data_IF_811489883954
#
_entry.id   IF_811489883954
#
_cell.length_a   1.000
_cell.length_b   1.000
_cell.length_c   1.000
_cell.angle_alpha   90.00
_cell.angle_beta   90.00
_cell.angle_gamma   90.00
#
_symmetry.space_group_name_H-M   'P 1'
#
loop_
_entity.id
_entity.type
_entity.pdbx_description
1 polymer ?
#
# COMPACT_ATOMS: atom_id res chain seq x y z
N UNK A 1 11.94 -57.04 48.38
CA UNK A 1 12.38 -56.38 46.82
C UNK A 1 11.37 -55.25 46.62
N UNK A 2 11.73 -54.05 46.62
CA UNK A 2 11.46 -52.27 46.48
C UNK A 2 10.20 -52.32 45.78
N UNK A 3 9.50 -50.65 46.42
CA UNK A 3 8.72 -50.06 45.76
C UNK A 3 8.84 -49.98 44.40
N UNK A 4 8.42 -49.87 43.28
CA UNK A 4 9.03 -49.20 42.00
C UNK A 4 8.63 -48.10 41.83
N UNK A 5 9.46 -47.49 41.59
CA UNK A 5 9.77 -45.82 41.64
C UNK A 5 9.03 -45.83 40.70
N UNK A 6 7.65 -44.74 40.66
CA UNK A 6 7.46 -44.45 38.56
C UNK A 6 8.36 -43.54 38.07
N UNK A 7 8.36 -43.22 37.07
CA UNK A 7 8.81 -42.79 36.18
C UNK A 7 9.26 -41.14 36.49
N UNK A 8 10.18 -40.41 36.93
CA UNK A 8 10.01 -39.10 36.67
C UNK A 8 9.68 -38.42 35.47
N UNK A 9 8.68 -38.20 34.80
CA UNK A 9 8.42 -37.25 34.19
C UNK A 9 10.07 -36.49 33.72
N UNK A 10 9.98 -36.78 32.26
CA UNK A 10 11.57 -36.07 32.05
C UNK A 10 10.97 -34.49 31.44
N UNK A 11 11.42 -33.30 31.88
CA UNK A 11 11.25 -32.19 31.69
C UNK A 11 10.80 -32.17 29.47
N UNK A 12 9.43 -32.00 29.41
CA UNK A 12 9.07 -31.70 27.68
C UNK A 12 10.10 -30.23 27.42
N UNK A 13 11.20 -30.57 26.68
CA UNK A 13 11.69 -29.26 26.30
C UNK A 13 10.50 -28.68 25.72
N UNK A 14 11.30 -26.86 25.50
CA UNK A 14 10.02 -25.90 25.06
C UNK A 14 9.44 -26.39 24.32
N UNK A 15 8.29 -26.26 24.12
CA UNK A 15 7.01 -27.02 22.57
C UNK A 15 7.58 -25.87 21.59
N UNK A 16 7.16 -26.60 20.33
CA UNK A 16 7.66 -26.33 19.34
C UNK A 16 7.06 -25.00 18.50
N UNK A 17 6.10 -25.24 19.37
CA UNK A 17 4.95 -23.60 19.16
C UNK A 17 5.02 -22.23 20.42
N UNK A 18 6.03 -22.67 21.10
CA UNK A 18 6.12 -21.72 22.32
C UNK A 18 6.43 -20.52 21.99
N UNK A 19 7.41 -20.12 20.85
CA UNK A 19 8.11 -18.98 20.55
C UNK A 19 7.63 -17.94 19.42
N UNK A 20 6.53 -19.45 18.50
CA UNK A 20 5.71 -18.22 17.59
C UNK A 20 4.61 -17.68 18.29
N UNK A 21 3.50 -18.42 19.67
CA UNK A 21 2.68 -18.08 20.13
C UNK A 21 3.30 -16.34 21.66
N UNK A 22 4.77 -16.63 21.91
CA UNK A 22 5.12 -15.63 22.58
C UNK A 22 5.16 -13.82 21.57
N UNK A 23 5.49 -15.07 20.01
CA UNK A 23 5.85 -13.73 19.06
C UNK A 23 4.33 -12.65 18.89
N UNK A 24 3.35 -13.66 18.46
CA UNK A 24 2.00 -12.84 18.55
C UNK A 24 1.17 -12.48 19.39
N UNK A 25 1.49 -12.90 20.69
CA UNK A 25 1.17 -12.13 21.87
C UNK A 25 1.99 -10.65 21.97
N UNK A 26 3.49 -10.81 22.11
CA UNK A 26 4.12 -9.79 21.42
C UNK A 26 3.23 -8.86 20.45
N UNK A 27 3.42 -9.06 19.25
CA UNK A 27 2.38 -8.36 18.27
C UNK A 27 1.07 -7.45 18.69
N UNK A 28 0.46 -8.80 19.07
CA UNK A 28 -1.04 -7.83 19.92
C UNK A 28 -0.94 -7.20 20.64
N UNK A 29 0.11 -6.81 21.65
CA UNK A 29 0.36 -6.22 22.60
C UNK A 29 1.39 -4.93 22.27
N UNK A 30 1.64 -5.04 20.95
CA UNK A 30 2.24 -3.40 20.45
C UNK A 30 1.25 -3.15 19.75
N UNK A 31 0.39 -3.86 18.85
CA UNK A 31 -0.79 -3.29 18.31
C UNK A 31 -2.09 -2.65 18.81
N UNK A 32 -2.00 -3.18 20.22
CA UNK A 32 -3.16 -2.51 21.19
C UNK A 32 -2.56 -0.97 22.07
N UNK A 33 -1.52 -1.28 22.35
CA UNK A 33 -1.05 -0.29 22.88
C UNK A 33 -1.37 0.94 21.95
N UNK A 34 -1.28 2.55 22.72
CA UNK A 34 -1.19 3.60 21.74
C UNK A 34 -0.04 4.23 21.49
N UNK A 35 0.80 3.82 22.34
CA UNK A 35 2.37 4.00 22.41
C UNK A 35 3.24 3.06 20.96
N UNK A 36 2.84 2.05 21.28
CA UNK A 36 3.64 0.70 20.63
C UNK A 36 3.10 1.16 19.04
N UNK A 37 1.55 1.48 18.63
CA UNK A 37 0.97 2.02 17.19
C UNK A 37 2.04 3.54 17.14
N UNK A 38 2.33 4.05 17.98
CA UNK A 38 3.09 5.51 17.67
C UNK A 38 4.49 5.59 17.54
N UNK A 39 4.99 4.12 17.91
CA UNK A 39 6.62 3.71 17.86
C UNK A 39 6.74 3.04 16.55
N UNK A 40 5.49 2.38 16.28
CA UNK A 40 5.66 1.73 14.94
C UNK A 40 5.86 2.39 13.51
N UNK A 41 4.58 3.58 13.46
CA UNK A 41 4.26 4.42 12.74
C UNK A 41 5.82 5.17 12.43
N UNK A 42 5.97 5.70 13.46
CA UNK A 42 7.50 6.71 13.27
C UNK A 42 8.70 5.46 12.75
N UNK A 43 8.96 4.06 13.06
CA UNK A 43 9.90 3.67 12.50
C UNK A 43 9.39 3.49 11.17
N UNK A 44 8.21 3.41 10.68
CA UNK A 44 8.04 2.70 9.10
C UNK A 44 8.23 4.54 8.42
N UNK A 45 8.02 5.81 8.85
CA UNK A 45 7.58 6.99 8.13
C UNK A 45 8.80 7.34 8.43
N UNK A 46 9.69 7.81 9.23
CA UNK A 46 11.23 8.64 9.15
C UNK A 46 12.29 7.79 8.53
N UNK A 47 12.04 6.54 7.87
CA UNK A 47 12.91 5.81 6.86
C UNK A 47 12.54 6.40 5.24
N UNK A 48 11.16 6.58 5.20
CA UNK A 48 11.02 6.64 3.72
C UNK A 48 10.70 8.15 3.84
N UNK A 49 10.78 9.20 4.96
CA UNK A 49 10.90 10.64 4.75
C UNK A 49 12.64 10.94 4.56
N UNK A 50 12.99 10.19 5.33
CA UNK A 50 15.09 10.46 5.01
C UNK A 50 15.24 10.21 3.34
N UNK A 51 14.49 8.78 3.10
CA UNK A 51 14.87 8.49 1.69
C UNK A 51 14.28 9.55 0.73
N UNK A 52 13.07 10.58 0.83
CA UNK A 52 12.27 11.12 0.08
C UNK A 52 13.29 12.61 0.00
N UNK A 53 13.53 13.09 1.29
CA UNK A 53 14.68 14.42 1.40
C UNK A 53 16.15 14.05 1.03
N UNK A 54 16.29 13.10 1.64
CA UNK A 54 17.93 12.94 1.42
C UNK A 54 19.24 12.49 0.52
N UNK A 55 19.75 13.42 -0.60
CA UNK A 55 19.98 13.65 -2.16
C UNK A 55 21.50 12.77 -1.84
N UNK A 56 20.88 11.51 -2.68
CA UNK A 56 21.49 10.03 -2.51
C UNK A 56 22.70 10.39 -4.15
N UNK A 57 23.70 9.94 -4.36
CA UNK A 57 24.66 10.06 -5.36
C UNK A 57 23.82 9.41 -6.47
N UNK A 58 23.92 9.70 -7.97
CA UNK A 58 23.30 9.51 -9.02
C UNK A 58 23.07 8.03 -9.34
N UNK A 59 24.10 7.77 -9.02
CA UNK A 59 24.60 5.81 -8.99
C UNK A 59 23.56 5.02 -8.07
N UNK A 60 23.48 5.67 -6.75
CA UNK A 60 22.85 4.77 -5.52
C UNK A 60 21.51 4.98 -5.94
N UNK A 61 20.67 6.18 -6.65
CA UNK A 61 19.93 6.53 -6.59
C UNK A 61 19.27 5.30 -7.71
N UNK A 62 19.78 5.14 -9.06
CA UNK A 62 19.05 4.34 -10.06
C UNK A 62 18.82 2.83 -9.22
N UNK A 63 20.17 2.38 -8.76
CA UNK A 63 20.05 1.29 -8.32
C UNK A 63 18.77 0.72 -7.41
N UNK A 64 18.52 1.83 -6.06
CA UNK A 64 17.25 2.25 -5.28
C UNK A 64 16.48 1.88 -5.96
N UNK A 65 15.80 3.10 -7.03
CA UNK A 65 14.80 3.46 -7.75
C UNK A 65 14.46 1.74 -8.20
N UNK A 66 15.30 1.09 -9.04
CA UNK A 66 14.95 0.01 -9.82
C UNK A 66 14.77 -1.01 -8.76
N UNK A 67 15.21 -1.68 -7.59
CA UNK A 67 15.12 -2.32 -6.92
C UNK A 67 13.54 -1.98 -5.97
N UNK A 68 13.50 -0.89 -5.56
CA UNK A 68 11.83 -0.39 -5.26
C UNK A 68 11.00 -0.73 -6.46
N UNK A 69 11.38 -0.79 -8.08
CA UNK A 69 10.21 -1.10 -8.68
C UNK A 69 9.83 -2.37 -8.51
N UNK A 70 11.47 -3.12 -8.66
CA UNK A 70 11.53 -4.65 -8.64
C UNK A 70 10.35 -5.24 -7.15
N UNK A 71 10.55 -4.58 -6.35
CA UNK A 71 9.76 -5.09 -4.90
C UNK A 71 8.18 -5.12 -5.25
N UNK A 72 7.82 -3.41 -5.56
CA UNK A 72 6.72 -3.25 -6.16
C UNK A 72 6.01 -4.06 -6.89
N UNK A 73 6.48 -4.24 -7.93
CA UNK A 73 6.04 -5.37 -8.76
C UNK A 73 5.82 -6.93 -8.49
N UNK A 74 6.78 -7.59 -7.25
CA UNK A 74 6.78 -9.08 -6.84
C UNK A 74 5.91 -8.49 -5.72
N UNK A 75 5.58 -7.63 -4.92
CA UNK A 75 4.11 -7.33 -3.76
C UNK A 75 3.02 -7.36 -4.95
N UNK A 76 3.33 -6.55 -6.01
CA UNK A 76 2.09 -6.79 -6.38
C UNK A 76 1.23 -7.85 -7.11
N UNK A 77 2.31 -8.89 -7.81
CA UNK A 77 1.66 -9.76 -8.11
C UNK A 77 1.49 -11.06 -6.67
N UNK A 78 2.18 -11.25 -5.73
CA UNK A 78 2.28 -11.89 -4.73
C UNK A 78 0.94 -11.35 -3.81
N UNK A 79 1.39 -10.34 -3.28
CA UNK A 79 0.10 -9.60 -2.13
C UNK A 79 -0.58 -8.55 -2.55
N UNK A 80 -1.30 -9.23 -3.08
CA UNK A 80 -2.93 -8.17 -3.82
C UNK A 80 -3.81 -7.46 -2.46
N UNK A 81 -3.58 -7.76 -1.66
CA UNK A 81 -4.24 -7.41 -0.15
C UNK A 81 -2.68 -6.26 0.18
N UNK A 82 -1.89 -6.11 -0.20
CA UNK A 82 -1.01 -5.14 -0.25
C UNK A 82 -0.69 -4.06 -0.56
N UNK A 83 -1.88 -3.82 -1.42
CA UNK A 83 -1.73 -2.47 -2.17
C UNK A 83 -1.47 -1.49 -2.03
N UNK A 84 -1.77 -1.12 -0.78
CA UNK A 84 -1.45 0.18 0.16
C UNK A 84 0.39 0.40 0.15
N UNK A 85 0.72 -0.56 0.49
CA UNK A 85 2.51 -0.54 0.83
C UNK A 85 2.59 -0.08 -0.99
N UNK A 86 2.24 -0.64 -1.77
CA UNK A 86 2.60 0.21 -3.44
C UNK A 86 2.13 1.68 -3.23
N UNK A 87 1.21 1.56 -2.71
CA UNK A 87 0.60 3.28 -3.09
C UNK A 87 2.03 4.16 -2.41
N UNK A 88 2.15 3.91 -0.83
CA UNK A 88 3.11 4.64 -0.50
C UNK A 88 4.25 4.46 -0.75
N UNK A 89 4.97 4.02 -1.55
CA UNK A 89 5.76 3.39 -1.85
C UNK A 89 6.15 4.16 -3.26
N UNK A 90 5.14 4.29 -4.12
CA UNK A 90 4.80 4.81 -5.04
C UNK A 90 5.35 6.83 -5.12
N UNK A 91 4.11 7.00 -3.98
CA UNK A 91 3.81 7.89 -3.98
C UNK A 91 5.28 8.88 -2.74
N UNK A 92 5.82 8.08 -2.11
CA UNK A 92 7.48 8.38 -1.31
C UNK A 92 8.68 8.33 -2.81
N UNK A 93 8.40 7.57 -4.16
CA UNK A 93 9.14 7.84 -5.18
C UNK A 93 8.94 9.22 -6.12
N UNK A 94 7.77 9.35 -6.39
CA UNK A 94 7.26 10.71 -7.23
C UNK A 94 7.54 12.03 -5.93
N UNK A 95 7.11 11.64 -4.55
CA UNK A 95 7.59 13.15 -4.07
C UNK A 95 9.17 13.16 -3.74
N UNK A 96 9.63 12.02 -4.31
CA UNK A 96 11.60 12.68 -4.11
C UNK A 96 11.79 13.17 -5.10
N UNK A 97 11.06 12.71 -6.05
CA UNK A 97 11.36 13.34 -7.71
C UNK A 97 10.93 14.60 -8.27
N UNK A 98 10.22 14.55 -7.40
CA UNK A 98 9.12 16.14 -6.76
C UNK A 98 10.12 16.97 -6.30
N UNK A 99 10.84 16.89 -5.30
CA UNK A 99 11.45 17.55 -4.56
C UNK A 99 13.01 17.80 -5.29
N UNK A 100 13.51 17.01 -5.91
CA UNK A 100 14.67 17.21 -6.82
C UNK A 100 14.38 17.93 -7.96
N UNK A 101 13.29 18.01 -8.81
CA UNK A 101 12.43 18.65 -9.68
C UNK A 101 12.58 20.22 -9.23
N UNK A 102 12.21 20.57 -8.05
CA UNK A 102 11.84 21.89 -7.70
C UNK A 102 13.14 22.46 -7.43
N UNK A 103 13.75 21.24 -6.81
CA UNK A 103 15.26 22.49 -5.96
C UNK A 103 16.59 22.71 -7.06
N UNK A 104 16.55 21.74 -7.99
CA UNK A 104 17.56 21.48 -8.96
C UNK A 104 17.41 22.35 -10.25
N UNK A 105 16.19 22.40 -10.86
CA UNK A 105 15.95 22.17 -11.97
C UNK A 105 14.89 23.45 -12.73
N UNK A 106 14.97 24.31 -11.86
CA UNK A 106 13.89 25.54 -11.94
C UNK A 106 15.40 26.33 -12.69
N UNK A 107 14.49 26.80 -14.13
CA UNK A 107 15.48 28.05 -14.61
C UNK A 107 15.36 29.46 -13.93
N UNK A 108 16.22 30.26 -13.52
CA UNK A 108 15.93 31.37 -13.28
C UNK A 108 16.65 32.83 -13.91
N UNK A 109 16.88 31.92 -15.11
CA UNK A 109 17.87 32.68 -16.28
C UNK A 109 16.87 34.45 -16.80
N UNK A 110 15.86 33.93 -17.84
CA UNK A 110 15.40 35.06 -18.73
C UNK A 110 13.86 34.72 -18.23
N UNK A 111 13.13 36.15 -18.41
CA UNK A 111 11.84 35.51 -18.07
C UNK A 111 10.98 34.58 -18.88
N UNK A 112 11.11 34.70 -20.08
CA UNK A 112 10.94 33.12 -20.82
C UNK A 112 10.79 31.73 -19.95
N UNK A 113 12.40 31.71 -19.52
CA UNK A 113 12.82 30.31 -18.85
C UNK A 113 12.40 30.00 -17.71
N UNK A 114 11.81 31.64 -16.60
CA UNK A 114 11.11 31.36 -15.59
C UNK A 114 9.44 31.09 -15.61
N UNK A 115 8.97 31.39 -16.57
CA UNK A 115 7.66 31.43 -17.42
C UNK A 115 7.55 29.87 -17.38
N UNK A 116 8.21 29.33 -18.29
CA UNK A 116 7.94 28.00 -18.68
C UNK A 116 8.62 26.92 -18.12
N UNK A 117 9.85 26.88 -17.30
CA UNK A 117 10.01 26.47 -16.05
C UNK A 117 8.81 26.21 -14.87
N UNK A 118 8.48 27.12 -14.82
CA UNK A 118 7.21 27.21 -14.07
C UNK A 118 5.66 26.59 -13.99
N UNK A 119 5.64 26.74 -15.38
CA UNK A 119 4.49 26.27 -16.63
C UNK A 119 4.22 24.97 -16.57
N UNK A 120 5.25 24.19 -16.54
CA UNK A 120 6.45 22.67 -16.68
C UNK A 120 6.05 22.13 -14.94
N UNK A 121 6.72 22.66 -14.63
CA UNK A 121 6.75 22.14 -12.98
C UNK A 121 4.93 22.26 -12.21
N UNK A 122 4.32 23.63 -12.45
CA UNK A 122 2.91 23.57 -12.30
C UNK A 122 2.43 22.31 -12.98
N UNK A 123 2.64 22.09 -14.03
CA UNK A 123 2.17 20.30 -15.33
C UNK A 123 2.42 19.64 -14.83
N UNK A 124 3.51 19.08 -13.71
CA UNK A 124 3.78 17.98 -12.82
C UNK A 124 2.83 17.83 -11.76
N UNK A 125 2.74 19.00 -11.53
CA UNK A 125 2.22 18.78 -9.56
C UNK A 125 0.61 18.41 -9.75
N UNK A 126 -0.19 18.87 -11.00
CA UNK A 126 -1.25 18.65 -11.40
C UNK A 126 -1.58 17.09 -11.86
N UNK A 127 -0.14 16.89 -12.08
CA UNK A 127 -0.04 15.23 -12.30
C UNK A 127 -0.03 14.59 -10.86
N UNK A 128 0.89 14.64 -10.23
CA UNK A 128 0.85 14.65 -8.93
C UNK A 128 -0.56 14.49 -7.93
N UNK A 129 -1.26 15.48 -8.17
CA UNK A 129 -2.50 15.67 -7.46
C UNK A 129 -3.75 14.45 -7.96
N UNK A 130 -3.47 14.63 -9.65
CA UNK A 130 -4.53 13.59 -10.69
C UNK A 130 -4.12 12.01 -9.49
N UNK A 131 -2.89 11.77 -9.62
CA UNK A 131 -2.07 10.31 -9.23
C UNK A 131 -2.96 10.35 -8.37
N UNK A 132 -2.56 10.97 -6.97
CA UNK A 132 -3.16 10.82 -5.43
C UNK A 132 -4.68 10.57 -5.60
N UNK A 133 -5.52 11.47 -6.07
CA UNK A 133 -6.60 11.13 -6.87
C UNK A 133 -7.19 10.03 -7.39
N UNK A 134 -6.29 8.88 -7.80
CA UNK A 134 -6.69 7.92 -8.45
C UNK A 134 -6.35 6.65 -7.13
N UNK A 135 -5.46 6.75 -6.82
CA UNK A 135 -5.28 6.44 -5.31
C UNK A 135 -5.95 6.08 -4.30
N UNK A 136 -7.00 7.43 -3.94
CA UNK A 136 -8.23 7.80 -3.24
C UNK A 136 -9.10 6.80 -3.92
N UNK A 137 -9.37 6.68 -5.22
CA UNK A 137 -10.67 6.04 -5.49
C UNK A 137 -10.29 4.54 -5.65
N UNK A 138 -9.23 3.92 -6.25
CA UNK A 138 -8.49 2.79 -5.96
C UNK A 138 -8.70 2.06 -4.22
N UNK A 139 -8.26 2.63 -3.57
CA UNK A 139 -8.01 1.73 -2.08
C UNK A 139 -9.39 1.73 -1.37
N UNK A 140 -10.43 2.23 -1.85
CA UNK A 140 -11.36 1.29 -1.59
C UNK A 140 -12.68 0.17 -2.53
N UNK A 141 -11.60 -0.66 -2.89
CA UNK A 141 -12.43 -1.64 -3.65
C UNK A 141 -13.43 -2.54 -2.14
N UNK A 142 -15.01 -1.97 -2.98
CA UNK A 142 -16.08 -2.41 -2.21
C UNK A 142 -16.48 -3.65 -2.96
N UNK A 143 -16.29 -4.78 -2.68
CA UNK A 143 -16.74 -6.42 -3.15
C UNK A 143 -17.50 -6.76 -2.62
N UNK A 144 -19.03 -6.05 -3.92
CA UNK A 144 -20.43 -6.42 -3.21
C UNK A 144 -20.32 -8.05 -3.88
N UNK A 145 -21.07 -8.76 -2.91
CA UNK A 145 -21.46 -10.34 -2.69
C UNK A 145 -22.57 -10.12 -3.42
N UNK A 146 -23.02 -10.80 -4.49
CA UNK A 146 -24.14 -11.17 -4.78
C UNK A 146 -25.37 -11.32 -4.16
N UNK A 147 -26.74 -11.03 -4.01
CA UNK A 147 -27.33 -11.11 -3.29
C UNK A 147 -28.45 -12.66 -3.92
N UNK A 148 -28.38 -13.35 -2.95
CA UNK A 148 -29.02 -14.84 -3.22
C UNK A 148 -30.73 -14.49 -3.62
N UNK A 149 -31.00 -14.92 -4.69
CA UNK A 149 -32.39 -14.54 -5.20
C UNK A 149 -33.12 -15.43 -4.53
N UNK A 150 -32.38 -16.95 -4.55
CA UNK A 150 -33.03 -18.23 -4.17
C UNK A 150 -33.40 -18.28 -2.97
N UNK A 151 -34.72 -18.33 -3.13
CA UNK A 151 -35.91 -18.63 -2.13
C UNK A 151 -36.78 -17.10 -1.31
N UNK A 152 -36.59 -16.20 -2.24
CA UNK A 152 -37.57 -15.30 -2.19
C UNK A 152 -39.05 -15.62 -2.81
N UNK A 153 -40.21 -15.24 -1.97
CA UNK A 153 -41.57 -15.51 -2.90
C UNK A 153 -41.55 -14.70 -4.07
N UNK A 154 -42.41 -14.93 -5.00
CA UNK A 154 -42.40 -13.85 -6.55
C UNK A 154 -43.03 -12.96 -6.14
N UNK A 155 -43.89 -12.56 -4.82
CA UNK A 155 -44.51 -10.98 -4.47
C UNK A 155 -43.18 -10.22 -4.22
N UNK A 156 -42.04 -10.26 -4.17
CA UNK A 156 -40.89 -10.06 -3.28
C UNK A 156 -40.18 -9.29 -4.49
N UNK A 157 -40.39 -10.29 -5.57
CA UNK A 157 -39.47 -9.86 -6.90
C UNK A 157 -39.99 -8.23 -7.65
N UNK A 158 -39.04 -7.55 -7.76
CA UNK A 158 -39.54 -5.98 -8.24
C UNK A 158 -39.95 -6.52 -9.79
N UNK A 159 -40.93 -5.48 -9.99
CA UNK A 159 -41.22 -5.35 -11.69
C UNK A 159 -39.95 -4.73 -12.39
N UNK A 160 -39.24 -4.84 -13.45
CA UNK A 160 -37.86 -4.69 -13.98
C UNK A 160 -38.49 -4.46 -15.40
N UNK A 161 -38.43 -2.68 -15.91
CA UNK A 161 -38.62 -2.58 -17.05
C UNK A 161 -36.79 -2.64 -18.10
N UNK A 162 -36.80 -3.63 -18.96
CA UNK A 162 -35.59 -3.57 -19.50
C UNK A 162 -36.12 -2.24 -20.54
N UNK A 163 -35.09 -1.45 -20.51
CA UNK A 163 -35.40 -0.54 -22.19
C UNK A 163 -33.94 -1.22 -22.65
N UNK A 164 -34.15 -0.92 -23.95
CA UNK A 164 -33.07 -1.19 -25.31
C UNK A 164 -33.29 -0.08 -25.99
N UNK A 165 -32.18 0.92 -26.30
CA UNK A 165 -32.26 2.02 -26.74
C UNK A 165 -31.95 1.54 -28.31
N UNK A 166 -32.30 0.87 -29.40
CA UNK A 166 -32.00 0.53 -30.78
C UNK A 166 -31.91 1.76 -31.59
N UNK A 167 -31.03 1.94 -32.62
CA UNK A 167 -31.13 2.96 -33.86
C UNK A 167 -31.03 2.59 -35.03
N UNK A 168 -30.41 1.39 -35.30
CA UNK A 168 -30.22 0.62 -36.65
C UNK A 168 -29.49 -0.63 -37.00
N UNK A 169 -30.29 -2.00 -36.14
CA UNK A 169 -29.51 -2.78 -36.56
C UNK A 169 -30.10 -3.84 -37.30
N UNK A 170 -30.42 -3.21 -38.64
CA UNK A 170 -30.92 -3.75 -39.64
C UNK A 170 -29.24 -4.41 -40.40
N UNK A 171 -29.43 -6.11 -40.55
CA UNK A 171 -29.00 -6.60 -41.59
C UNK A 171 -29.50 -7.84 -41.76
#
# INVERSE_FOLDING_TARGET
MGPQASPDPTPDGPEPGAMVDGLDAFIERVLESPVGITLLTMACLFPLLVFVVFPLPARAHIVLSLLIVAVALVVNARFPRMRLVIVILSLAASGRYLLYRGAETLAWGSWTDITTSLLLYGAELYALVTLMSGYFQTAIIRRNKPVPISGLAASQLPTVDIYIPTYNEHA
#
